data_IF_099280000274
#
_entry.id   IF_099280000274
#
_cell.length_a   1.000
_cell.length_b   1.000
_cell.length_c   1.000
_cell.angle_alpha   90.00
_cell.angle_beta   90.00
_cell.angle_gamma   90.00
#
_symmetry.space_group_name_H-M   'P 1'
#
loop_
_entity.id
_entity.type
_entity.pdbx_description
1 polymer ?
#
# COMPACT_ATOMS: atom_id res chain seq x y z
N UNK A 1 -6.02 -11.31 11.59
CA UNK A 1 -5.84 -10.22 10.98
C UNK A 1 -7.12 -10.31 9.93
N UNK A 2 -8.19 -8.83 9.50
CA UNK A 2 -8.50 -8.16 8.77
C UNK A 2 -8.03 -8.36 7.22
N UNK A 3 -8.39 -8.65 5.72
CA UNK A 3 -7.23 -8.41 4.61
C UNK A 3 -7.01 -6.85 4.41
N UNK A 4 -8.20 -6.12 4.60
CA UNK A 4 -7.91 -4.57 5.11
C UNK A 4 -7.06 -4.37 5.54
N UNK A 5 -7.30 -4.53 7.27
CA UNK A 5 -5.73 -4.33 8.26
C UNK A 5 -4.20 -4.88 8.02
N UNK A 6 -4.70 -6.04 6.55
CA UNK A 6 -3.08 -6.50 6.25
C UNK A 6 -2.93 -5.67 5.06
N UNK A 7 -3.54 -5.07 3.97
CA UNK A 7 -3.51 -3.99 3.17
C UNK A 7 -3.27 -2.76 3.43
N UNK A 8 -3.39 -2.29 4.60
CA UNK A 8 -3.30 -0.83 5.38
C UNK A 8 -2.03 -0.88 5.55
N UNK A 9 -1.31 -2.43 6.78
CA UNK A 9 -0.06 -2.17 7.31
C UNK A 9 0.76 -2.42 6.05
N UNK A 10 0.41 -3.46 4.68
CA UNK A 10 1.74 -3.44 3.73
C UNK A 10 1.67 -1.79 3.07
N UNK A 11 0.34 -1.80 2.69
CA UNK A 11 0.56 -0.30 2.35
C UNK A 11 1.57 1.18 2.58
N UNK A 12 1.05 1.27 4.30
CA UNK A 12 2.00 1.94 4.84
C UNK A 12 3.21 1.42 5.19
N UNK A 13 3.74 0.34 4.79
CA UNK A 13 4.99 -0.13 4.80
C UNK A 13 5.87 0.09 3.85
N UNK A 14 5.35 0.16 2.46
CA UNK A 14 5.62 0.31 1.38
C UNK A 14 6.31 1.69 1.05
N UNK A 15 4.86 2.50 1.88
CA UNK A 15 4.98 4.17 1.67
C UNK A 15 6.41 4.48 2.82
N UNK A 16 6.33 4.43 3.71
CA UNK A 16 7.37 4.60 4.56
C UNK A 16 9.15 3.71 3.80
N UNK A 17 8.91 2.92 3.71
CA UNK A 17 10.35 2.34 2.39
C UNK A 17 10.25 3.69 1.16
N UNK A 18 9.60 3.74 0.79
CA UNK A 18 9.47 4.26 -0.28
C UNK A 18 10.14 5.85 -0.34
N UNK A 19 9.24 6.47 1.26
CA UNK A 19 9.97 7.72 1.60
C UNK A 19 11.40 7.97 1.66
N UNK A 20 11.32 7.06 2.81
CA UNK A 20 12.88 6.62 3.29
C UNK A 20 13.92 6.35 2.02
N UNK A 21 13.68 6.14 0.89
CA UNK A 21 14.92 6.03 0.01
C UNK A 21 14.68 6.62 -1.16
N UNK A 22 13.49 7.75 -1.22
CA UNK A 22 13.04 8.69 -2.22
C UNK A 22 13.24 10.11 -1.50
N UNK A 23 13.09 10.15 0.03
CA UNK A 23 13.31 12.21 0.39
C UNK A 23 14.62 12.10 0.42
N UNK A 24 14.90 13.84 0.22
CA UNK A 24 16.36 14.35 -0.54
C UNK A 24 16.75 14.49 1.24
N UNK A 25 15.94 14.28 2.52
CA UNK A 25 16.55 14.47 3.77
C UNK A 25 16.84 12.91 4.19
N UNK A 26 16.42 12.16 3.83
CA UNK A 26 16.95 10.84 4.24
C UNK A 26 18.07 10.45 3.23
N UNK A 27 18.85 9.85 4.95
CA UNK A 27 20.40 9.69 4.57
C UNK A 27 20.89 8.43 3.25
N UNK A 28 19.96 8.00 2.61
CA UNK A 28 19.77 6.78 2.10
C UNK A 28 18.97 7.03 0.46
N UNK A 29 19.80 8.35 -0.05
CA UNK A 29 19.07 8.91 -1.45
C UNK A 29 19.07 7.93 -2.65
N UNK A 30 18.35 7.47 -3.52
CA UNK A 30 18.40 6.41 -4.02
C UNK A 30 18.03 6.74 -5.16
N UNK A 31 16.91 7.21 -5.51
CA UNK A 31 16.34 7.82 -6.93
C UNK A 31 14.91 8.75 -6.76
N UNK A 32 14.63 9.33 -6.99
CA UNK A 32 13.17 10.40 -7.18
C UNK A 32 12.26 9.77 -7.70
N UNK A 33 12.57 8.97 -8.09
CA UNK A 33 11.17 7.76 -9.15
C UNK A 33 10.74 7.11 -7.86
N UNK A 34 11.28 6.89 -6.76
CA UNK A 34 10.50 5.80 -6.20
C UNK A 34 9.18 6.83 -5.44
N UNK A 35 9.31 8.31 -5.63
CA UNK A 35 8.18 8.81 -5.27
C UNK A 35 6.75 8.64 -6.25
N UNK A 36 7.10 8.51 -6.93
CA UNK A 36 6.08 8.23 -8.46
C UNK A 36 5.47 6.55 -7.87
N UNK A 37 5.89 5.89 -6.97
CA UNK A 37 5.32 4.65 -6.58
C UNK A 37 4.82 4.73 -5.59
N UNK A 38 5.46 5.42 -4.39
CA UNK A 38 4.32 5.86 -3.11
C UNK A 38 3.12 6.80 -3.91
N UNK A 39 3.36 7.36 -5.11
CA UNK A 39 1.83 8.19 -5.19
C UNK A 39 0.57 7.39 -5.67
N UNK A 40 1.27 6.17 -6.71
CA UNK A 40 0.57 5.43 -7.30
C UNK A 40 0.08 4.13 -6.01
N UNK A 41 0.45 4.05 -5.67
CA UNK A 41 -0.03 2.89 -3.96
C UNK A 41 -0.89 3.83 -3.35
N UNK A 42 -0.33 5.05 -2.94
CA UNK A 42 -1.32 6.18 -2.46
C UNK A 42 -3.07 6.34 -3.33
N UNK A 43 -2.33 6.35 -4.24
CA UNK A 43 -4.12 6.79 -5.31
C UNK A 43 -4.78 5.41 -5.50
N UNK A 44 -4.19 4.32 -5.43
CA UNK A 44 -4.97 2.83 -5.45
C UNK A 44 -5.30 2.54 -3.96
N UNK A 45 -4.94 3.05 -3.29
CA UNK A 45 -5.31 3.25 -1.84
C UNK A 45 -6.89 3.94 -1.22
N UNK A 46 -6.19 5.33 -1.82
CA UNK A 46 -7.11 5.81 -1.79
C UNK A 46 -8.97 5.60 -2.73
N UNK A 47 -8.29 5.42 -3.60
CA UNK A 47 -9.48 5.06 -4.34
C UNK A 47 -10.43 3.71 -3.52
N UNK A 48 -9.14 2.35 -3.28
CA UNK A 48 -9.70 1.48 -2.27
C UNK A 48 -10.65 1.87 -1.24
N UNK A 49 -10.09 2.83 -0.36
CA UNK A 49 -11.07 3.36 0.62
C UNK A 49 -12.61 3.88 -0.31
N UNK A 50 -12.74 4.24 -0.99
CA UNK A 50 -13.94 4.56 -1.47
C UNK A 50 -14.81 3.47 -2.37
N UNK A 51 -14.27 2.51 -2.96
CA UNK A 51 -14.66 2.05 -3.42
C UNK A 51 -14.94 0.26 -3.27
N UNK A 52 -14.22 0.16 -2.19
CA UNK A 52 -13.45 -1.59 -1.72
C UNK A 52 -13.20 -2.23 -2.65
N UNK A 53 -12.12 -1.44 -3.87
CA UNK A 53 -11.60 -2.14 -4.62
C UNK A 53 -10.09 -2.33 -4.57
N UNK A 54 -9.57 -3.14 -3.84
CA UNK A 54 -8.01 -3.19 -3.71
C UNK A 54 -7.68 -4.50 -4.53
N UNK A 55 -6.67 -4.12 -5.56
CA UNK A 55 -6.28 -5.28 -6.17
C UNK A 55 -5.29 -6.40 -5.27
N UNK A 56 -4.80 -5.71 -4.10
CA UNK A 56 -4.31 -6.10 -3.56
C UNK A 56 -4.95 -7.07 -2.47
N UNK A 57 -6.07 -6.58 -2.15
CA UNK A 57 -7.26 -7.58 -1.23
C UNK A 57 -7.43 -8.61 -2.42
N UNK A 58 -7.88 -8.78 -3.35
CA UNK A 58 -7.72 -9.56 -4.42
C UNK A 58 -6.85 -10.88 -4.18
N UNK A 59 -5.89 -10.09 -4.02
CA UNK A 59 -4.53 -11.03 -4.53
C UNK A 59 -4.05 -11.98 -2.77
N UNK A 60 -4.42 -11.23 -1.84
CA UNK A 60 -4.94 -11.48 -0.21
C UNK A 60 -6.10 -12.54 -0.18
N UNK A 61 -7.09 -12.30 -0.71
CA UNK A 61 -8.12 -13.31 -0.85
C UNK A 61 -8.07 -14.60 -1.49
N UNK A 62 -7.18 -14.84 -2.75
CA UNK A 62 -7.25 -15.68 -3.95
C UNK A 62 -5.62 -16.35 -3.05
N UNK A 63 -5.18 -15.78 -2.27
CA UNK A 63 -4.12 -16.19 -1.68
C UNK A 63 -4.38 -17.23 -0.24
N UNK A 64 -5.87 -17.19 0.44
CA UNK A 64 -6.37 -17.55 1.37
C UNK A 64 -6.38 -16.83 2.57
N UNK A 65 -6.35 -15.54 2.58
CA UNK A 65 -6.62 -14.55 3.76
C UNK A 65 -7.85 -14.49 3.83
N UNK A 66 -8.70 -14.66 4.98
CA UNK A 66 -10.12 -14.54 5.04
C UNK A 66 -10.45 -12.93 5.15
N UNK A 67 -11.36 -12.86 4.20
CA UNK A 67 -11.99 -11.49 4.43
C UNK A 67 -12.64 -11.03 5.56
N UNK A 68 -12.12 -9.82 6.29
CA UNK A 68 -12.82 -10.09 7.70
C UNK A 68 -14.80 -9.41 6.74
N UNK A 69 -15.23 -10.34 7.31
CA UNK A 69 -16.59 -9.97 6.84
C UNK A 69 -17.43 -9.16 6.54
N UNK A 70 -17.94 -8.31 5.74
CA UNK A 70 -18.38 -7.41 5.42
C UNK A 70 -17.29 -5.93 4.63
N UNK A 71 -17.33 -6.57 3.52
CA UNK A 71 -17.89 -5.60 1.84
C UNK A 71 -18.11 -6.52 0.77
#
# INVERSE_FOLDING_TARGET
MSVERMVLAFAGVAILLSLALGWSISPIFHNQNWLWFTAFVGANLFQSAFTGFCPLAMILKKLGAKPAGVF
#
